data_IF_009961685352
#
_entry.id   IF_009961685352
#
_cell.length_a   1.000
_cell.length_b   1.000
_cell.length_c   1.000
_cell.angle_alpha   90.00
_cell.angle_beta   90.00
_cell.angle_gamma   90.00
#
_symmetry.space_group_name_H-M   'P 1'
#
loop_
_entity.id
_entity.type
_entity.pdbx_description
1 polymer ?
#
# COMPACT_ATOMS: atom_id res chain seq x y z
N UNK A 1 -9.21 -8.39 -13.99
CA UNK A 1 -8.61 -9.21 -15.22
C UNK A 1 -9.74 -9.87 -15.38
N UNK A 2 -10.29 -10.59 -17.03
CA UNK A 2 -11.29 -11.70 -17.13
C UNK A 2 -10.82 -13.11 -17.01
N UNK A 3 -11.63 -13.61 -16.58
CA UNK A 3 -11.40 -15.12 -16.93
C UNK A 3 -10.56 -15.93 -17.54
N UNK A 4 -9.75 -16.19 -17.57
CA UNK A 4 -8.60 -16.90 -18.43
C UNK A 4 -7.10 -15.56 -18.56
N UNK A 5 -7.41 -14.34 -17.81
CA UNK A 5 -6.44 -13.24 -17.82
C UNK A 5 -5.56 -13.55 -16.75
N UNK A 6 -3.81 -13.62 -16.95
CA UNK A 6 -2.86 -13.76 -15.72
C UNK A 6 -1.64 -12.61 -16.11
N UNK A 7 -1.66 -12.37 -15.37
CA UNK A 7 0.31 -11.57 -15.07
C UNK A 7 1.06 -12.52 -14.44
N UNK A 8 2.20 -12.76 -15.55
CA UNK A 8 3.58 -12.95 -14.92
C UNK A 8 4.94 -12.82 -15.03
N UNK A 9 6.07 -13.10 -14.04
CA UNK A 9 7.15 -12.78 -14.99
C UNK A 9 8.02 -13.51 -15.90
N UNK A 10 8.31 -13.08 -16.96
CA UNK A 10 8.70 -13.69 -18.16
C UNK A 10 10.16 -13.81 -17.78
N UNK A 11 10.46 -15.35 -17.64
CA UNK A 11 12.15 -16.22 -17.88
C UNK A 11 12.85 -15.18 -19.31
N UNK A 12 12.06 -15.32 -20.32
CA UNK A 12 13.29 -15.13 -21.43
C UNK A 12 11.90 -14.14 -22.57
N UNK A 13 11.76 -12.91 -22.47
CA UNK A 13 11.15 -12.28 -23.30
C UNK A 13 11.68 -12.12 -24.51
N UNK A 14 11.17 -12.57 -25.50
CA UNK A 14 11.36 -12.22 -26.88
C UNK A 14 10.95 -10.89 -26.96
N UNK A 15 12.18 -10.35 -27.92
CA UNK A 15 11.97 -8.54 -28.78
C UNK A 15 10.57 -8.90 -29.92
N UNK A 16 10.17 -9.86 -30.46
CA UNK A 16 8.98 -9.78 -31.37
C UNK A 16 7.69 -9.98 -30.69
N UNK A 17 7.63 -11.00 -29.24
CA UNK A 17 6.63 -10.72 -28.35
C UNK A 17 6.38 -9.17 -28.08
N UNK A 18 7.47 -8.63 -27.37
CA UNK A 18 7.20 -7.22 -26.47
C UNK A 18 6.98 -6.31 -27.78
N UNK A 19 7.21 -6.28 -28.92
CA UNK A 19 7.20 -5.72 -29.79
C UNK A 19 6.13 -5.57 -30.56
N UNK A 20 5.47 -6.70 -30.35
CA UNK A 20 4.16 -6.95 -30.98
C UNK A 20 2.87 -6.44 -29.88
N UNK A 21 3.24 -6.10 -28.71
CA UNK A 21 2.07 -4.99 -28.05
C UNK A 21 2.96 -3.75 -27.80
N UNK A 22 4.10 -3.71 -27.88
CA UNK A 22 4.42 -2.45 -27.52
C UNK A 22 4.36 -1.10 -28.36
N UNK A 23 4.46 -1.85 -29.89
CA UNK A 23 4.32 -1.00 -31.28
C UNK A 23 2.74 -0.12 -31.01
N UNK A 24 1.74 -1.12 -31.10
CA UNK A 24 0.34 -0.60 -31.21
C UNK A 24 -0.04 0.03 -29.87
N UNK A 25 0.71 -0.21 -29.19
CA UNK A 25 0.02 0.55 -27.42
C UNK A 25 0.89 2.20 -27.52
N UNK A 26 1.93 2.34 -28.10
CA UNK A 26 2.48 3.47 -28.30
C UNK A 26 1.91 4.31 -29.59
N UNK A 27 1.66 3.59 -30.68
CA UNK A 27 0.96 4.40 -31.91
C UNK A 27 -0.25 4.88 -31.93
N UNK A 28 -0.92 4.62 -31.00
CA UNK A 28 -1.99 5.80 -30.56
C UNK A 28 -1.23 7.16 -30.34
N UNK A 29 -0.42 7.30 -29.63
CA UNK A 29 -0.01 8.41 -28.77
C UNK A 29 0.61 9.35 -29.70
N UNK A 30 1.52 8.10 -30.74
CA UNK A 30 2.63 9.04 -31.60
C UNK A 30 1.84 9.36 -32.59
N UNK A 31 0.36 8.81 -32.99
CA UNK A 31 -0.46 9.97 -34.26
C UNK A 31 -1.21 10.87 -33.54
N UNK A 32 -1.41 10.73 -32.08
CA UNK A 32 -2.42 11.75 -31.38
C UNK A 32 -1.70 13.26 -30.95
N UNK A 33 -0.38 12.80 -31.18
CA UNK A 33 0.53 14.39 -30.93
C UNK A 33 1.64 14.49 -32.13
N UNK A 34 1.78 13.99 -33.42
CA UNK A 34 2.03 13.86 -34.55
C UNK A 34 3.90 13.86 -34.50
N UNK A 35 3.76 12.79 -33.88
CA UNK A 35 5.30 11.93 -33.78
C UNK A 35 5.26 10.33 -35.15
N UNK A 36 4.22 10.49 -35.85
CA UNK A 36 4.58 9.55 -36.61
C UNK A 36 5.64 9.95 -37.62
N UNK A 37 5.87 11.14 -37.88
CA UNK A 37 7.05 11.63 -38.55
C UNK A 37 8.13 11.00 -38.35
N UNK A 38 8.02 10.86 -36.92
CA UNK A 38 9.68 9.83 -36.01
C UNK A 38 9.62 8.95 -35.96
N UNK A 39 8.61 7.95 -36.52
CA UNK A 39 8.57 6.45 -36.58
C UNK A 39 10.15 5.40 -36.71
N UNK A 40 10.80 6.16 -38.05
CA UNK A 40 12.20 5.77 -38.13
C UNK A 40 13.09 6.19 -37.38
N UNK A 41 12.91 6.92 -36.34
CA UNK A 41 14.20 7.57 -34.76
C UNK A 41 13.95 6.53 -33.83
N UNK A 42 14.79 6.43 -33.34
CA UNK A 42 15.14 5.66 -31.73
C UNK A 42 14.10 6.15 -31.02
N UNK A 43 13.37 7.14 -31.57
CA UNK A 43 11.75 7.60 -30.40
C UNK A 43 11.10 5.94 -30.29
N UNK A 44 11.08 5.05 -31.17
CA UNK A 44 10.05 4.06 -31.06
C UNK A 44 11.34 2.76 -30.78
N UNK A 45 10.44 2.17 -29.88
CA UNK A 45 11.29 0.93 -29.33
C UNK A 45 11.59 0.18 -30.24
N UNK A 46 12.99 -0.15 -30.28
CA UNK A 46 13.40 -0.68 -31.01
C UNK A 46 14.95 -2.60 -31.06
N UNK A 47 14.93 -3.29 -31.27
CA UNK A 47 16.03 -3.86 -31.07
C UNK A 47 17.18 -3.28 -29.99
N UNK A 48 17.51 -2.59 -30.38
CA UNK A 48 18.75 -1.73 -29.20
C UNK A 48 18.05 -1.28 -28.08
N UNK A 49 17.01 -0.69 -27.81
CA UNK A 49 16.44 -1.08 -26.96
C UNK A 49 16.17 -1.78 -25.98
N UNK A 50 15.77 -3.15 -26.40
CA UNK A 50 15.24 -3.83 -26.32
C UNK A 50 16.67 -4.82 -25.23
N UNK A 51 18.19 -4.56 -26.30
CA UNK A 51 18.91 -5.43 -26.22
C UNK A 51 19.81 -4.46 -25.06
N UNK A 52 19.33 -2.98 -25.01
CA UNK A 52 19.78 -2.44 -23.54
C UNK A 52 18.82 -2.59 -22.36
N UNK A 53 17.68 -2.73 -22.60
CA UNK A 53 16.92 -3.31 -21.55
C UNK A 53 17.81 -4.47 -20.93
N UNK A 54 17.61 -5.57 -21.57
CA UNK A 54 18.17 -6.69 -20.94
C UNK A 54 20.03 -6.54 -20.60
N UNK A 55 20.87 -5.66 -21.23
CA UNK A 55 21.85 -5.42 -20.67
C UNK A 55 22.11 -4.57 -19.06
N UNK A 56 21.13 -3.54 -19.34
CA UNK A 56 20.72 -3.04 -17.79
C UNK A 56 19.92 -3.93 -16.59
N UNK A 57 19.65 -5.63 -17.00
CA UNK A 57 19.07 -6.15 -15.92
C UNK A 57 17.71 -5.92 -15.79
N UNK A 58 17.06 -5.96 -16.77
CA UNK A 58 15.61 -5.56 -17.18
C UNK A 58 14.98 -6.96 -16.45
N UNK A 59 13.65 -6.31 -15.48
CA UNK A 59 12.73 -7.50 -15.31
C UNK A 59 11.49 -7.60 -15.72
N UNK A 60 11.00 -8.62 -17.03
CA UNK A 60 9.96 -8.38 -17.67
C UNK A 60 8.68 -8.97 -16.34
N UNK A 61 7.55 -8.43 -16.98
CA UNK A 61 6.28 -9.14 -16.65
C UNK A 61 5.18 -8.91 -17.66
N UNK A 62 4.64 -9.90 -17.80
CA UNK A 62 3.62 -10.53 -19.17
C UNK A 62 2.25 -10.48 -18.75
N UNK A 63 1.51 -9.84 -18.89
CA UNK A 63 -0.49 -9.90 -18.81
C UNK A 63 -0.55 -11.14 -20.20
N UNK A 64 -0.95 -11.97 -20.22
CA UNK A 64 -1.68 -12.60 -20.54
C UNK A 64 -3.25 -13.35 -20.82
N UNK A 65 -3.67 -13.26 -22.26
CA UNK A 65 -5.13 -13.75 -21.55
C UNK A 65 -4.77 -14.94 -23.38
N UNK A 66 -5.53 -15.97 -22.74
CA UNK A 66 -6.00 -17.16 -23.32
C UNK A 66 -4.16 -17.96 -23.94
N UNK A 67 -2.73 -17.34 -23.02
CA UNK A 67 -1.31 -17.48 -23.40
C UNK A 67 -1.24 -16.60 -24.25
N UNK A 68 -1.63 -15.70 -25.28
CA UNK A 68 -1.36 -15.04 -25.96
C UNK A 68 -0.68 -13.60 -24.63
N UNK A 69 0.40 -13.05 -25.19
CA UNK A 69 0.76 -11.75 -24.41
C UNK A 69 0.11 -10.65 -25.09
N UNK A 70 -0.75 -9.90 -23.99
CA UNK A 70 -1.82 -8.45 -24.40
C UNK A 70 -1.04 -7.16 -23.69
N UNK A 71 -0.22 -7.46 -22.55
CA UNK A 71 0.22 -6.36 -22.15
C UNK A 71 1.75 -7.00 -21.07
N UNK A 72 2.64 -5.50 -21.24
CA UNK A 72 3.82 -5.67 -20.51
C UNK A 72 4.38 -5.05 -19.35
N UNK A 73 5.15 -4.87 -18.99
CA UNK A 73 5.78 -4.01 -17.97
C UNK A 73 7.18 -4.21 -17.63
N UNK A 74 8.60 -3.53 -17.57
CA UNK A 74 9.80 -3.75 -17.44
C UNK A 74 9.97 -2.90 -15.83
N UNK A 75 10.76 -3.38 -14.92
CA UNK A 75 11.61 -2.33 -13.97
C UNK A 75 12.88 -3.05 -14.30
N UNK A 76 13.56 -1.85 -14.12
CA UNK A 76 15.34 -1.73 -13.57
C UNK A 76 15.83 -1.26 -12.24
N UNK A 77 16.67 -2.39 -11.82
CA UNK A 77 17.19 -1.57 -10.30
C UNK A 77 18.48 -0.88 -10.94
N UNK A 78 18.07 0.09 -10.42
CA UNK A 78 19.09 1.46 -10.33
C UNK A 78 19.74 1.95 -9.33
N UNK A 79 19.88 1.17 -8.12
CA UNK A 79 20.39 0.86 -6.28
C UNK A 79 19.79 -0.22 -5.81
N UNK A 80 20.31 -0.44 -4.90
CA UNK A 80 19.68 -1.10 -3.66
C UNK A 80 18.02 -0.69 -3.36
N UNK A 81 17.94 0.83 -3.52
CA UNK A 81 16.84 1.68 -2.60
C UNK A 81 16.25 1.58 -3.83
N UNK A 82 16.79 2.09 -5.47
CA UNK A 82 15.87 2.54 -6.12
C UNK A 82 15.66 1.94 -7.21
N UNK A 83 14.64 1.94 -8.03
CA UNK A 83 14.17 1.49 -9.49
C UNK A 83 13.62 1.93 -10.09
N UNK A 84 13.90 1.77 -11.15
CA UNK A 84 12.68 2.04 -12.42
C UNK A 84 11.61 1.93 -13.07
N UNK A 85 10.43 1.96 -13.48
CA UNK A 85 9.45 1.29 -14.55
C UNK A 85 10.24 2.20 -15.51
N UNK A 86 10.65 0.37 -16.44
CA UNK A 86 10.75 0.61 -18.09
C UNK A 86 9.55 1.17 -18.86
N UNK A 87 9.26 -0.12 -19.75
CA UNK A 87 8.24 -0.03 -20.73
C UNK A 87 7.11 -0.25 -19.76
N UNK A 88 6.68 0.06 -20.13
CA UNK A 88 4.93 -0.33 -19.51
C UNK A 88 3.72 -0.19 -20.70
N UNK A 89 3.21 -1.10 -21.51
CA UNK A 89 2.29 -1.19 -22.55
C UNK A 89 1.33 -2.17 -22.43
N UNK A 90 0.07 -2.02 -22.73
CA UNK A 90 -1.24 -2.65 -23.28
C UNK A 90 -1.70 -2.60 -24.44
N UNK A 91 -1.83 -3.59 -25.31
CA UNK A 91 -2.67 -3.59 -26.41
C UNK A 91 -3.86 -3.15 -26.91
N UNK A 92 -4.06 -2.18 -27.67
CA UNK A 92 -4.67 -1.39 -27.30
C UNK A 92 -6.47 -2.04 -27.55
N UNK A 93 -6.42 -3.11 -28.31
CA UNK A 93 -8.09 -4.02 -27.96
C UNK A 93 -7.96 -4.39 -26.01
N UNK A 94 -6.81 -3.83 -25.58
CA UNK A 94 -7.51 -4.53 -24.17
C UNK A 94 -7.12 -3.86 -22.92
N UNK A 95 -7.25 -2.51 -23.79
CA UNK A 95 -6.75 -0.83 -22.81
C UNK A 95 -8.08 -1.11 -22.18
N UNK A 96 -7.97 0.08 -21.56
CA UNK A 96 -9.01 0.43 -20.41
C UNK A 96 -10.37 -0.31 -19.64
N UNK A 97 -9.34 -1.78 -19.69
CA UNK A 97 -9.87 -2.87 -18.55
C UNK A 97 -9.17 -3.45 -17.81
N UNK A 98 -8.48 -2.12 -17.02
CA UNK A 98 -7.68 -2.47 -15.98
C UNK A 98 -6.37 -3.04 -15.90
N UNK A 99 -5.84 -3.67 -16.84
CA UNK A 99 -4.99 -4.11 -17.06
C UNK A 99 -3.71 -3.27 -17.31
N UNK A 100 -3.50 -2.46 -17.61
CA UNK A 100 -2.04 -1.51 -17.07
C UNK A 100 -2.39 -0.92 -15.58
N UNK A 101 -2.93 -0.65 -14.96
CA UNK A 101 -2.98 -0.75 -13.12
C UNK A 101 -2.40 -2.00 -13.00
N UNK A 102 -2.84 -3.42 -13.15
CA UNK A 102 -2.48 -4.41 -12.73
C UNK A 102 -1.14 -4.80 -13.02
N UNK A 103 -0.55 -4.78 -14.06
CA UNK A 103 1.14 -4.83 -14.28
C UNK A 103 1.53 -3.68 -13.35
N UNK A 104 1.31 -2.39 -13.82
CA UNK A 104 2.10 -1.41 -12.73
C UNK A 104 1.76 -2.24 -11.20
N UNK A 105 0.83 -2.44 -10.67
CA UNK A 105 1.06 -3.03 -9.01
C UNK A 105 1.66 -4.17 -9.42
N UNK A 106 1.75 -5.06 -9.90
CA UNK A 106 2.81 -5.85 -9.79
C UNK A 106 4.33 -6.09 -9.82
N UNK A 107 4.36 -4.60 -11.02
CA UNK A 107 5.81 -4.21 -10.74
C UNK A 107 6.20 -3.77 -9.16
N UNK A 108 5.49 -2.60 -9.19
CA UNK A 108 5.78 -2.22 -7.56
C UNK A 108 5.41 -3.64 -6.38
N UNK A 109 4.56 -4.69 -6.67
CA UNK A 109 5.11 -5.35 -5.44
C UNK A 109 6.47 -6.17 -5.57
N UNK A 110 7.18 -6.37 -7.19
CA UNK A 110 7.88 -7.14 -7.02
C UNK A 110 9.69 -6.00 -6.63
N UNK A 111 9.41 -5.13 -6.74
CA UNK A 111 10.41 -4.03 -6.63
C UNK A 111 10.42 -3.67 -4.93
N UNK A 112 9.18 -3.53 -4.21
CA UNK A 112 8.68 -3.19 -2.55
C UNK A 112 9.22 -4.23 -2.03
N UNK A 113 8.90 -6.10 -2.18
CA UNK A 113 9.61 -7.44 -1.99
C UNK A 113 11.15 -7.23 -1.44
N UNK A 114 11.81 -6.39 -2.72
CA UNK A 114 13.34 -6.16 -2.40
C UNK A 114 13.70 -5.35 -2.10
N UNK A 115 13.23 -4.11 -1.06
CA UNK A 115 13.78 -3.16 -0.48
C UNK A 115 14.02 -2.02 -1.19
N UNK A 116 13.18 -1.65 -2.37
CA UNK A 116 13.00 -0.65 -2.78
C UNK A 116 12.22 0.72 -2.64
N UNK A 117 12.79 1.89 -1.19
CA UNK A 117 12.11 2.89 -0.94
C UNK A 117 11.80 3.77 -1.99
N UNK A 118 12.62 4.05 -3.27
CA UNK A 118 12.05 4.61 -4.65
C UNK A 118 11.43 3.62 -5.70
N UNK A 119 10.63 4.27 -6.73
CA UNK A 119 10.11 4.03 -7.83
C UNK A 119 10.39 5.15 -8.50
N UNK A 120 10.55 5.19 -9.91
CA UNK A 120 10.91 6.27 -10.75
C UNK A 120 9.96 5.95 -12.26
N UNK A 121 9.37 6.83 -12.77
CA UNK A 121 9.51 6.78 -14.18
C UNK A 121 9.35 7.77 -15.12
N UNK A 122 9.44 7.48 -16.28
CA UNK A 122 8.97 8.70 -17.15
C UNK A 122 7.97 8.70 -18.16
N UNK A 123 7.02 9.35 -18.67
CA UNK A 123 6.40 9.40 -19.64
C UNK A 123 6.19 10.89 -20.16
N UNK A 124 5.40 10.53 -21.48
CA UNK A 124 4.71 12.12 -22.38
C UNK A 124 4.12 12.99 -21.41
N UNK A 125 4.57 14.11 -21.17
CA UNK A 125 3.74 15.12 -20.16
C UNK A 125 2.83 15.90 -20.26
N UNK A 126 2.54 15.59 -21.73
CA UNK A 126 1.25 16.58 -22.74
C UNK A 126 0.14 15.60 -23.18
N UNK A 127 0.51 14.14 -22.54
CA UNK A 127 -0.79 13.08 -22.18
C UNK A 127 -1.38 13.07 -21.35
N UNK A 128 -1.98 13.92 -20.82
CA UNK A 128 -2.86 14.43 -20.01
C UNK A 128 -3.62 13.22 -18.93
N UNK A 129 -4.14 11.98 -20.01
CA UNK A 129 -4.79 11.17 -19.21
C UNK A 129 -3.76 10.12 -18.82
N UNK A 130 -2.85 10.16 -19.37
CA UNK A 130 -1.82 9.54 -18.94
C UNK A 130 -0.85 9.76 -17.91
N UNK A 131 -0.91 11.20 -17.47
CA UNK A 131 -0.64 11.81 -16.31
C UNK A 131 -1.08 11.34 -15.03
N UNK A 132 -2.51 11.64 -15.56
CA UNK A 132 -3.72 11.64 -14.39
C UNK A 132 -3.64 9.75 -13.99
N UNK A 133 -3.10 8.91 -14.79
CA UNK A 133 -3.59 7.67 -14.51
C UNK A 133 -1.80 7.37 -13.53
N UNK A 134 -0.37 7.66 -13.43
CA UNK A 134 0.51 8.03 -12.52
C UNK A 134 0.01 7.99 -11.29
N UNK A 135 -0.59 9.48 -11.70
CA UNK A 135 -0.51 10.26 -10.14
C UNK A 135 -1.25 9.86 -9.34
N UNK A 136 -2.71 8.98 -9.80
CA UNK A 136 -3.86 8.12 -9.35
C UNK A 136 -3.00 7.10 -8.47
N UNK A 137 -1.83 6.64 -8.98
CA UNK A 137 -1.10 5.77 -8.20
C UNK A 137 -0.20 6.25 -7.56
N UNK A 138 -0.32 6.94 -7.14
CA UNK A 138 0.58 7.88 -5.88
C UNK A 138 2.28 8.57 -5.97
N UNK A 139 2.42 8.42 -7.70
CA UNK A 139 3.89 9.20 -8.43
C UNK A 139 3.33 10.57 -8.81
N UNK A 140 4.40 11.64 -7.82
CA UNK A 140 4.56 12.86 -7.99
C UNK A 140 5.49 13.20 -9.48
N UNK A 141 5.18 14.24 -9.70
CA UNK A 141 6.33 14.63 -10.91
C UNK A 141 7.89 15.47 -9.56
N UNK A 142 8.46 14.49 -10.25
CA UNK A 142 10.62 14.67 -10.22
C UNK A 142 11.18 15.77 -11.20
N UNK A 143 10.18 16.33 -12.17
CA UNK A 143 11.05 17.28 -12.97
C UNK A 143 10.72 16.77 -14.51
N UNK A 144 10.96 17.73 -15.37
CA UNK A 144 10.72 16.97 -17.21
C UNK A 144 12.13 17.91 -17.92
N UNK A 145 12.22 17.10 -18.66
CA UNK A 145 12.88 16.95 -20.15
C UNK A 145 12.12 17.71 -21.79
N UNK A 146 12.69 18.70 -21.71
CA UNK A 146 12.12 19.33 -23.47
C UNK A 146 13.20 19.05 -24.15
N UNK A 147 12.46 18.20 -25.33
CA UNK A 147 13.52 17.73 -26.51
C UNK A 147 12.95 19.00 -27.65
N UNK A 148 14.26 19.57 -27.89
CA UNK A 148 14.18 20.60 -28.66
C UNK A 148 13.76 20.84 -29.92
N UNK A 149 14.26 19.04 -30.66
CA UNK A 149 14.06 18.41 -31.93
C UNK A 149 12.54 18.47 -32.14
N UNK A 150 11.87 17.81 -31.11
CA UNK A 150 10.47 17.31 -31.40
C UNK A 150 9.55 18.30 -30.67
N UNK A 151 10.05 19.19 -30.09
CA UNK A 151 9.19 19.95 -29.17
C UNK A 151 8.08 19.33 -27.61
N UNK A 152 8.20 17.83 -27.69
CA UNK A 152 7.63 17.36 -26.48
C UNK A 152 8.25 17.38 -25.24
N UNK A 153 7.92 17.55 -24.18
CA UNK A 153 8.16 17.32 -22.75
C UNK A 153 8.01 15.63 -22.12
N UNK A 154 8.91 15.37 -21.75
CA UNK A 154 9.09 14.13 -20.56
C UNK A 154 8.91 14.70 -19.50
N UNK A 155 7.97 14.06 -18.71
CA UNK A 155 8.10 13.98 -17.45
C UNK A 155 8.90 12.97 -16.40
N UNK A 156 9.34 13.30 -15.45
CA UNK A 156 9.83 12.22 -14.89
C UNK A 156 8.81 12.51 -13.48
N UNK A 157 8.81 11.02 -13.21
CA UNK A 157 7.84 10.69 -11.64
C UNK A 157 8.20 9.84 -10.91
N UNK A 158 7.90 10.13 -9.47
CA UNK A 158 8.83 9.24 -8.32
C UNK A 158 7.57 8.90 -7.74
N UNK A 159 7.23 7.50 -7.58
CA UNK A 159 6.38 7.06 -6.18
C UNK A 159 7.73 6.91 -4.99
N UNK A 160 7.61 7.04 -3.61
CA UNK A 160 8.09 7.16 -2.27
C UNK A 160 7.77 5.55 -1.78
N UNK A 161 8.31 4.56 -1.52
CA UNK A 161 7.38 3.19 -0.72
C UNK A 161 8.46 2.94 0.12
N UNK A 162 7.18 3.50 0.97
CA UNK A 162 7.29 3.28 2.88
C UNK A 162 7.46 1.81 2.98
N UNK A 163 8.97 1.34 3.15
CA UNK A 163 9.14 0.25 4.19
C UNK A 163 8.56 0.50 6.05
N UNK A 164 8.43 -0.08 6.67
CA UNK A 164 8.00 -0.35 7.89
C UNK A 164 9.16 0.20 8.74
N UNK A 165 10.09 -0.37 8.29
CA UNK A 165 11.66 0.00 8.66
C UNK A 165 12.15 1.77 8.36
N UNK A 166 11.33 2.33 7.36
CA UNK A 166 11.85 4.13 6.89
C UNK A 166 10.89 4.73 7.63
N UNK A 167 9.62 4.08 8.26
CA UNK A 167 8.88 4.32 9.08
C UNK A 167 8.90 4.55 10.57
N UNK A 168 8.86 3.30 11.16
CA UNK A 168 9.63 3.36 12.17
C UNK A 168 10.90 4.22 12.87
N UNK A 169 11.78 4.35 11.92
CA UNK A 169 12.76 5.44 12.05
C UNK A 169 12.55 6.39 12.06
N UNK A 170 11.71 7.64 11.08
CA UNK A 170 11.24 8.61 10.98
C UNK A 170 9.90 8.98 11.74
N UNK A 171 9.40 7.74 12.83
CA UNK A 171 8.30 8.53 13.37
C UNK A 171 8.78 8.59 14.64
N UNK A 172 10.22 8.31 15.30
CA UNK A 172 10.18 9.06 16.38
C UNK A 172 10.48 10.11 16.61
N UNK A 173 11.31 11.39 15.51
CA UNK A 173 11.38 12.75 15.67
C UNK A 173 9.45 13.33 15.53
N UNK A 174 8.73 12.85 14.76
CA UNK A 174 7.27 12.72 14.51
C UNK A 174 6.69 12.93 16.00
N UNK A 175 7.12 11.57 16.67
CA UNK A 175 5.92 11.42 18.02
C UNK A 175 6.91 11.00 19.35
N UNK A 176 7.30 12.74 19.99
CA UNK A 176 8.21 12.26 20.64
C UNK A 176 7.66 11.96 22.25
N UNK A 177 7.22 10.56 22.36
CA UNK A 177 6.56 10.04 23.20
C UNK A 177 6.91 8.84 24.15
N UNK A 178 7.16 8.73 25.29
CA UNK A 178 7.80 7.76 26.15
C UNK A 178 6.97 6.66 26.25
N UNK A 179 7.59 5.09 25.81
CA UNK A 179 6.76 3.68 25.62
C UNK A 179 5.92 4.17 26.92
N UNK A 180 5.06 3.32 26.97
CA UNK A 180 4.38 2.69 28.16
C UNK A 180 5.39 1.74 28.84
N UNK A 181 5.42 1.54 30.26
CA UNK A 181 6.20 0.65 31.12
C UNK A 181 5.21 0.41 32.37
N UNK A 182 4.18 -0.72 32.45
CA UNK A 182 3.62 -1.09 33.43
C UNK A 182 3.74 -2.27 33.47
N UNK A 183 3.53 -3.03 35.10
CA UNK A 183 3.22 -4.67 35.16
C UNK A 183 2.88 -5.07 33.86
N UNK A 184 1.93 -4.98 33.44
CA UNK A 184 0.73 -5.67 32.28
C UNK A 184 1.57 -5.46 31.09
N UNK A 185 2.15 -4.83 30.68
CA UNK A 185 2.90 -5.19 29.36
C UNK A 185 3.34 -6.27 29.67
N UNK A 186 4.08 -6.57 30.08
CA UNK A 186 4.96 -8.24 30.33
C UNK A 186 3.91 -9.62 30.01
N UNK A 187 2.78 -9.03 30.25
CA UNK A 187 1.65 -10.20 29.71
C UNK A 187 1.29 -9.65 27.95
N UNK A 188 1.77 -8.45 27.26
CA UNK A 188 1.20 -8.10 26.26
C UNK A 188 1.87 -8.90 24.97
N UNK A 189 3.07 -9.42 25.23
CA UNK A 189 3.83 -9.47 23.76
C UNK A 189 3.52 -10.17 23.07
N UNK A 190 3.52 -9.47 21.51
CA UNK A 190 2.73 -9.59 20.33
C UNK A 190 1.52 -9.55 20.11
N UNK A 191 0.82 -9.53 20.97
CA UNK A 191 -0.79 -9.12 21.11
C UNK A 191 -1.58 -8.56 20.02
N UNK A 192 -1.11 -7.19 19.51
CA UNK A 192 -1.34 -6.59 18.09
C UNK A 192 -0.96 -6.07 17.13
N UNK A 193 -1.93 -6.07 15.89
CA UNK A 193 -1.37 -6.49 14.51
C UNK A 193 -2.05 -4.91 13.84
N UNK A 194 -1.30 -3.98 13.94
CA UNK A 194 -1.43 -2.80 12.87
C UNK A 194 -1.69 -2.65 11.54
N UNK A 195 -2.50 -2.89 11.11
CA UNK A 195 -3.08 -3.29 9.40
C UNK A 195 -2.85 -1.72 8.69
N UNK A 196 -2.33 -0.98 7.73
CA UNK A 196 -2.28 0.89 7.76
C UNK A 196 -2.78 0.84 6.06
N UNK A 197 -3.90 1.34 5.93
CA UNK A 197 -3.90 1.73 4.22
C UNK A 197 -2.61 2.65 3.85
N UNK A 198 -2.18 2.14 2.87
CA UNK A 198 -1.16 3.63 2.26
C UNK A 198 -0.81 4.91 2.39
N UNK A 199 -2.19 4.71 2.15
CA UNK A 199 -2.35 6.53 2.69
C UNK A 199 -2.05 7.30 3.42
N UNK A 200 -2.38 6.04 4.50
CA UNK A 200 -2.69 6.78 6.18
C UNK A 200 -1.52 6.64 6.71
N UNK A 201 -0.23 6.05 6.16
CA UNK A 201 1.07 5.97 6.81
C UNK A 201 1.75 7.41 6.98
N UNK A 202 1.50 7.74 6.10
CA UNK A 202 2.52 9.58 5.94
C UNK A 202 1.49 10.29 7.16
N UNK A 203 0.74 10.48 7.74
CA UNK A 203 -0.10 11.27 8.50
C UNK A 203 0.47 11.53 10.00
N UNK A 204 0.73 12.88 10.05
CA UNK A 204 0.87 13.42 11.16
C UNK A 204 -0.24 13.37 12.80
N UNK A 205 -1.38 13.09 12.12
CA UNK A 205 -2.04 12.64 13.21
C UNK A 205 -2.79 11.93 13.01
N UNK A 206 -1.91 10.52 12.83
CA UNK A 206 -2.54 8.92 12.79
C UNK A 206 -1.99 8.55 14.01
N UNK A 207 -3.42 8.40 14.49
CA UNK A 207 -3.07 7.46 16.55
C UNK A 207 -2.38 5.89 16.23
N UNK A 208 -2.86 5.32 14.96
CA UNK A 208 -2.31 4.10 15.00
C UNK A 208 -0.49 3.92 15.34
N UNK A 209 0.48 5.30 14.65
CA UNK A 209 1.41 4.86 14.98
C UNK A 209 1.81 5.85 16.36
N UNK A 210 0.96 6.32 16.63
CA UNK A 210 1.25 6.56 18.23
C UNK A 210 0.46 5.19 19.46
N UNK A 211 0.04 4.68 18.96
CA UNK A 211 -0.28 3.47 19.18
C UNK A 211 1.12 2.67 19.57
N UNK A 212 1.65 2.22 18.08
CA UNK A 212 2.86 1.76 18.36
C UNK A 212 3.88 2.15 18.78
N UNK A 213 4.23 3.62 18.90
CA UNK A 213 5.54 3.93 19.67
C UNK A 213 5.42 3.91 21.31
N UNK A 214 3.76 3.71 21.58
CA UNK A 214 3.60 3.87 23.05
C UNK A 214 3.73 2.40 23.52
N UNK A 215 3.62 1.12 23.07
CA UNK A 215 3.74 -0.39 23.03
C UNK A 215 4.86 -0.65 21.84
N UNK A 216 6.11 -0.35 21.82
CA UNK A 216 6.88 -0.65 20.58
C UNK A 216 7.41 -2.37 20.73
N UNK A 217 7.12 -2.70 21.65
CA UNK A 217 7.65 -4.38 21.54
C UNK A 217 6.16 -5.39 21.50
N UNK A 218 5.15 -4.71 21.56
CA UNK A 218 3.51 -5.30 21.67
C UNK A 218 2.27 -4.99 20.59
N UNK A 219 3.47 -3.76 19.73
CA UNK A 219 2.93 -3.89 18.49
C UNK A 219 3.32 -4.03 17.42
N UNK A 220 2.78 -4.93 16.20
CA UNK A 220 3.39 -5.22 14.98
C UNK A 220 2.60 -4.62 14.07
N UNK A 221 3.39 -3.87 13.10
CA UNK A 221 2.53 -3.12 12.04
C UNK A 221 2.95 -3.30 11.11
N UNK A 222 1.73 -2.83 9.82
CA UNK A 222 1.89 -4.10 8.51
C UNK A 222 1.49 -2.81 7.51
N UNK A 223 1.68 -2.96 6.51
CA UNK A 223 0.98 -1.48 5.50
C UNK A 223 0.40 -2.72 4.45
N UNK A 224 -1.15 -2.31 4.27
CA UNK A 224 -1.42 -3.12 3.93
C UNK A 224 -1.34 -2.65 2.18
N UNK A 225 -1.13 -3.78 1.16
CA UNK A 225 -0.90 -3.85 -0.43
C UNK A 225 -1.97 -5.14 -0.89
N UNK A 226 -3.02 -4.90 -1.90
CA UNK A 226 -3.89 -5.60 -2.39
C UNK A 226 -3.65 -7.20 -2.55
N UNK A 227 -2.28 -7.25 -2.38
CA UNK A 227 -1.71 -8.91 -3.49
C UNK A 227 -0.69 -9.40 -2.34
N UNK A 228 -0.64 -8.44 -1.17
CA UNK A 228 0.14 -8.98 -0.29
C UNK A 228 -0.42 -9.48 0.83
N UNK A 229 -1.81 -9.69 0.85
CA UNK A 229 -2.51 -10.43 2.53
C UNK A 229 -2.14 -11.49 2.80
N UNK A 230 -1.91 -12.49 1.75
CA UNK A 230 -1.61 -13.46 1.81
C UNK A 230 -0.05 -13.77 2.34
N UNK A 231 0.76 -12.94 2.24
CA UNK A 231 1.66 -13.09 2.95
C UNK A 231 1.89 -12.49 4.38
N UNK A 232 1.10 -11.97 4.77
CA UNK A 232 0.59 -11.23 5.89
C UNK A 232 0.12 -12.71 7.21
N UNK A 233 -0.31 -13.77 6.46
CA UNK A 233 -0.80 -15.18 6.99
C UNK A 233 0.47 -15.51 7.35
N UNK A 234 1.93 -15.87 6.95
CA UNK A 234 2.63 -16.61 7.56
C UNK A 234 2.95 -15.77 8.87
N UNK A 235 3.31 -14.33 8.86
CA UNK A 235 3.20 -14.07 9.98
C UNK A 235 2.44 -13.68 11.15
N UNK A 236 1.21 -14.61 11.12
CA UNK A 236 -0.05 -14.95 11.86
C UNK A 236 0.45 -16.29 12.68
N UNK A 237 1.74 -16.14 13.35
CA UNK A 237 2.21 -17.32 14.31
C UNK A 237 0.90 -18.31 14.68
N UNK A 238 1.54 -19.73 14.79
CA UNK A 238 1.08 -20.63 15.63
C UNK A 238 1.15 -20.28 17.01
N UNK A 239 0.39 -20.43 18.16
CA UNK A 239 -0.27 -20.11 19.76
C UNK A 239 -1.37 -18.94 19.97
N UNK A 240 -1.62 -17.72 18.65
CA UNK A 240 -2.64 -16.67 19.06
C UNK A 240 -4.18 -16.84 18.33
N UNK A 241 -4.97 -16.78 18.78
CA UNK A 241 -6.12 -16.69 18.02
C UNK A 241 -6.31 -15.19 17.75
N UNK A 242 -6.20 -15.35 16.70
CA UNK A 242 -6.49 -13.57 15.54
C UNK A 242 -8.13 -13.53 15.43
N UNK A 243 -8.02 -12.41 15.74
CA UNK A 243 -9.72 -11.52 15.92
C UNK A 243 -9.54 -10.01 15.54
N UNK A 244 -10.68 -9.62 14.78
CA UNK A 244 -10.04 -8.54 13.85
C UNK A 244 -11.90 -7.60 14.51
N UNK A 245 -11.07 -6.85 14.96
CA UNK A 245 -11.67 -5.54 15.89
C UNK A 245 -12.13 -4.43 14.61
N UNK A 246 -13.20 -5.04 14.11
CA UNK A 246 -14.63 -4.51 13.44
C UNK A 246 -15.46 -4.56 13.43
N UNK A 247 -16.27 -3.47 13.23
CA UNK A 247 -17.59 -3.72 13.66
C UNK A 247 -18.62 -4.18 12.51
N UNK A 248 -19.37 -4.96 12.06
CA UNK A 248 -19.91 -6.29 11.38
C UNK A 248 -21.38 -6.93 11.90
N UNK A 249 -21.72 -7.26 11.35
CA UNK A 249 -23.38 -7.46 11.86
C UNK A 249 -23.00 -8.98 12.48
N UNK A 250 -21.75 -9.83 12.51
CA UNK A 250 -21.31 -11.06 12.34
C UNK A 250 -20.43 -11.05 13.42
N UNK A 251 -20.11 -9.85 13.81
CA UNK A 251 -19.28 -9.23 15.27
C UNK A 251 -19.81 -9.59 17.17
N UNK A 252 -18.86 -10.52 17.47
CA UNK A 252 -19.38 -10.29 18.99
C UNK A 252 -18.86 -9.17 19.54
N UNK A 253 -19.68 -8.79 20.90
CA UNK A 253 -19.08 -7.48 21.81
C UNK A 253 -17.65 -8.59 22.31
N UNK A 254 -16.86 -7.42 22.44
CA UNK A 254 -15.17 -7.99 22.98
C UNK A 254 -15.69 -8.42 24.34
N UNK A 255 -16.38 -7.71 25.13
CA UNK A 255 -16.62 -8.24 26.72
C UNK A 255 -17.16 -9.65 26.91
N UNK A 256 -18.25 -10.25 25.60
CA UNK A 256 -18.59 -11.35 25.60
C UNK A 256 -17.42 -12.61 24.74
N UNK A 257 -16.88 -12.09 24.21
CA UNK A 257 -15.66 -12.70 22.92
C UNK A 257 -14.76 -13.33 24.19
N UNK A 258 -14.19 -11.82 24.90
CA UNK A 258 -12.94 -12.32 25.72
C UNK A 258 -13.65 -13.40 26.73
N UNK A 259 -14.86 -13.24 27.25
CA UNK A 259 -14.95 -14.36 28.54
C UNK A 259 -15.15 -15.65 28.07
N UNK A 260 -15.62 -15.73 26.65
CA UNK A 260 -15.88 -17.04 26.11
C UNK A 260 -14.55 -17.75 25.34
N UNK A 261 -13.31 -17.02 25.83
CA UNK A 261 -12.11 -17.24 24.69
C UNK A 261 -11.02 -17.57 25.67
N UNK A 262 -10.29 -18.83 26.13
CA UNK A 262 -9.44 -19.38 26.78
C UNK A 262 -7.58 -19.27 26.01
N UNK A 263 -7.96 -18.35 25.15
CA UNK A 263 -7.30 -17.88 24.40
C UNK A 263 -5.77 -17.11 24.28
N UNK A 264 -4.79 -17.20 24.11
CA UNK A 264 -4.35 -15.64 23.83
C UNK A 264 -4.59 -14.95 22.74
N UNK A 265 -5.12 -13.86 22.76
CA UNK A 265 -5.76 -13.29 21.46
C UNK A 265 -4.71 -12.17 20.69
N UNK A 266 -4.56 -12.42 19.55
CA UNK A 266 -4.24 -10.93 19.00
C UNK A 266 -5.38 -10.28 18.14
N UNK A 267 -5.41 -9.09 18.70
CA UNK A 267 -5.87 -7.81 18.28
C UNK A 267 -5.29 -7.54 16.85
N UNK A 268 -6.64 -7.76 15.70
CA UNK A 268 -6.11 -7.02 14.38
C UNK A 268 -6.93 -5.59 14.30
N UNK A 269 -5.92 -4.63 14.01
CA UNK A 269 -6.84 -3.23 13.54
C UNK A 269 -7.03 -3.20 12.12
N UNK A 270 -7.37 -2.23 11.58
CA UNK A 270 -6.98 -2.13 10.29
C UNK A 270 -7.24 -0.34 10.24
N UNK A 271 -6.14 0.32 10.42
CA UNK A 271 -5.85 2.07 10.02
C UNK A 271 -6.29 2.51 9.19
N UNK A 272 -7.16 2.64 8.53
CA UNK A 272 -8.00 3.30 7.37
C UNK A 272 -9.14 4.05 7.57
N UNK A 273 -9.71 4.88 6.72
CA UNK A 273 -11.01 5.48 6.88
C UNK A 273 -11.87 4.77 6.02
N UNK A 274 -13.09 4.61 6.80
CA UNK A 274 -14.10 3.73 6.96
C UNK A 274 -14.29 2.93 4.85
N UNK A 275 -14.11 4.07 4.10
CA UNK A 275 -14.05 3.52 2.55
C UNK A 275 -13.33 2.59 1.97
N UNK A 276 -11.66 2.90 2.69
CA UNK A 276 -11.29 2.14 2.36
C UNK A 276 -10.62 1.00 3.38
N UNK A 277 -10.88 1.08 4.40
CA UNK A 277 -11.33 -0.71 5.58
C UNK A 277 -12.04 -1.25 5.10
N UNK A 278 -13.10 -1.16 4.85
CA UNK A 278 -14.11 -1.65 4.14
C UNK A 278 -13.12 -2.37 2.57
N UNK A 279 -13.13 -1.45 1.74
CA UNK A 279 -11.73 -2.32 0.46
C UNK A 279 -11.04 -2.69 0.94
N UNK A 280 -10.29 -2.48 2.25
CA UNK A 280 -9.32 -3.49 2.45
C UNK A 280 -9.65 -4.82 2.62
N UNK A 281 -10.94 -4.52 3.92
CA UNK A 281 -11.62 -5.82 4.06
C UNK A 281 -11.90 -7.09 2.24
N UNK A 282 -12.95 -6.27 2.11
CA UNK A 282 -13.15 -6.59 0.59
C UNK A 282 -12.50 -7.26 -0.35
N UNK A 283 -10.70 -7.20 -0.40
CA UNK A 283 -10.18 -7.53 -1.03
C UNK A 283 -9.18 -8.30 -0.21
N UNK A 284 -9.38 -8.65 1.09
CA UNK A 284 -8.52 -9.49 1.97
C UNK A 284 -8.74 -10.87 2.39
N UNK A 285 -9.12 -11.62 1.61
CA UNK A 285 -10.30 -12.96 1.87
C UNK A 285 -9.74 -13.74 3.56
N UNK A 286 -8.41 -13.57 3.55
CA UNK A 286 -7.69 -14.22 4.64
C UNK A 286 -8.47 -13.43 5.84
N UNK A 287 -8.67 -12.07 5.89
CA UNK A 287 -8.78 -11.05 7.01
C UNK A 287 -10.19 -11.13 7.12
N UNK A 288 -11.64 -11.47 6.14
CA UNK A 288 -12.62 -11.23 5.67
C UNK A 288 -13.22 -12.57 6.71
N UNK A 289 -12.13 -13.92 6.76
CA UNK A 289 -12.47 -14.94 7.50
C UNK A 289 -12.10 -14.92 8.78
N UNK A 290 -11.54 -13.69 9.27
CA UNK A 290 -11.29 -13.87 11.08
C UNK A 290 -12.47 -13.68 11.62
N UNK A 291 -12.68 -14.08 13.03
CA UNK A 291 -13.18 -13.88 14.02
C UNK A 291 -13.49 -12.21 14.11
N UNK A 292 -14.73 -11.52 14.25
CA UNK A 292 -15.00 -10.16 14.39
C UNK A 292 -15.43 -10.07 15.97
N UNK A 293 -14.46 -9.24 16.52
CA UNK A 293 -15.20 -8.51 17.54
C UNK A 293 -15.72 -6.84 17.25
N UNK A 294 -17.18 -6.28 18.13
CA UNK A 294 -17.40 -4.64 17.81
C UNK A 294 -17.25 -4.30 19.38
N UNK A 295 -17.15 -2.99 19.62
CA UNK A 295 -16.99 -2.04 20.31
C UNK A 295 -17.87 -2.19 20.98
N UNK A 296 -18.68 -1.68 22.20
CA UNK A 296 -19.90 -1.28 22.48
C UNK A 296 -19.93 -0.02 21.94
N UNK A 297 -21.49 0.50 21.84
CA UNK A 297 -21.71 1.78 21.29
C UNK A 297 -21.76 2.74 22.52
N UNK A 298 -21.47 2.70 23.81
CA UNK A 298 -21.28 3.51 24.71
C UNK A 298 -20.36 4.26 24.74
N UNK A 299 -19.05 4.26 24.22
CA UNK A 299 -17.91 5.33 24.14
C UNK A 299 -18.41 6.00 23.15
N UNK A 300 -18.05 7.64 23.66
CA UNK A 300 -17.74 8.50 22.89
C UNK A 300 -16.21 8.93 23.03
N UNK A 301 -16.68 9.20 21.66
CA UNK A 301 -14.59 9.20 21.23
C UNK A 301 -13.89 10.93 21.63
N UNK A 302 -12.96 11.07 22.40
CA UNK A 302 -12.17 12.00 22.47
C UNK A 302 -11.33 12.41 21.89
N UNK A 303 -11.20 11.69 20.58
CA UNK A 303 -10.58 12.56 19.33
C UNK A 303 -11.18 12.88 17.98
N UNK A 304 -10.76 14.26 18.52
CA UNK A 304 -11.69 15.77 17.38
C UNK A 304 -11.10 15.72 16.18
N UNK A 305 -10.16 15.38 15.96
CA UNK A 305 -9.66 15.69 14.44
C UNK A 305 -9.89 15.12 13.20
N UNK A 306 -11.15 14.36 13.28
CA UNK A 306 -11.52 13.89 12.15
C UNK A 306 -12.97 14.57 11.86
N UNK A 307 -12.91 15.48 10.76
CA UNK A 307 -14.04 16.15 9.72
C UNK A 307 -14.96 15.70 9.62
N UNK A 308 -15.47 14.11 9.48
CA UNK A 308 -16.43 13.13 9.21
C UNK A 308 -16.73 12.44 10.27
N UNK A 309 -16.70 12.92 11.42
CA UNK A 309 -16.85 11.33 12.35
C UNK A 309 -18.25 10.83 12.71
N UNK A 310 -18.73 9.81 12.54
CA UNK A 310 -19.63 9.30 12.87
C UNK A 310 -19.78 9.14 14.45
N UNK A 311 -20.66 9.21 14.59
CA UNK A 311 -21.02 9.13 16.68
C UNK A 311 -20.68 8.36 17.62
N UNK A 312 -20.38 7.19 16.90
CA UNK A 312 -19.29 5.93 17.54
C UNK A 312 -18.01 5.65 17.23
N UNK A 313 -17.55 6.64 16.19
CA UNK A 313 -16.55 6.23 15.48
C UNK A 313 -15.05 6.46 16.65
N UNK A 314 -14.62 5.39 17.29
CA UNK A 314 -13.34 5.52 18.05
C UNK A 314 -12.21 5.87 17.07
N UNK A 315 -10.91 6.30 17.59
CA UNK A 315 -9.92 6.01 16.62
C UNK A 315 -9.00 5.03 16.91
N UNK A 316 -8.18 4.28 16.68
CA UNK A 316 -6.85 3.68 16.43
C UNK A 316 -6.87 3.18 17.86
N UNK A 317 -6.18 3.80 18.67
CA UNK A 317 -5.59 3.93 19.57
C UNK A 317 -7.24 4.04 20.80
N UNK A 318 -8.21 4.37 20.45
CA UNK A 318 -9.07 4.54 21.72
C UNK A 318 -9.86 2.76 21.71
N UNK A 319 -9.92 2.50 20.30
CA UNK A 319 -10.27 1.12 20.38
C UNK A 319 -9.24 -0.22 20.39
N UNK A 320 -8.04 0.30 20.49
CA UNK A 320 -7.04 -0.36 21.13
C UNK A 320 -6.99 -0.67 22.78
N UNK A 321 -7.06 0.63 23.47
CA UNK A 321 -7.43 1.07 24.67
C UNK A 321 -8.60 0.45 25.26
N UNK A 322 -9.78 0.44 24.50
CA UNK A 322 -10.84 -0.38 24.93
C UNK A 322 -11.11 -1.66 24.52
N UNK A 323 -10.42 -2.76 23.77
CA UNK A 323 -10.17 -3.71 23.87
C UNK A 323 -8.99 -4.34 24.55
N UNK A 324 -8.17 -3.71 24.88
CA UNK A 324 -7.08 -4.37 25.95
C UNK A 324 -8.10 -4.21 27.19
N UNK A 325 -8.43 -2.94 28.07
CA UNK A 325 -9.27 -3.23 28.95
C UNK A 325 -10.23 -4.34 29.30
N UNK A 326 -10.85 -4.35 28.22
CA UNK A 326 -11.95 -5.39 28.35
C UNK A 326 -11.19 -7.01 28.56
N UNK A 327 -9.70 -6.96 27.87
CA UNK A 327 -8.83 -8.14 28.10
C UNK A 327 -8.59 -7.89 29.71
N UNK A 328 -8.43 -7.32 30.64
CA UNK A 328 -7.91 -7.39 31.90
C UNK A 328 -6.98 -6.28 31.96
N UNK A 329 -6.69 -5.77 31.41
CA UNK A 329 -5.56 -4.60 31.00
C UNK A 329 -6.30 -3.31 31.46
N UNK A 330 -7.14 -2.90 32.41
CA UNK A 330 -7.02 -1.94 32.86
C UNK A 330 -6.34 -0.75 33.51
N UNK A 331 -5.08 -1.18 33.75
CA UNK A 331 -3.91 -0.16 34.01
C UNK A 331 -3.66 0.25 32.72
N UNK A 332 -2.89 -0.26 31.64
CA UNK A 332 -2.64 -0.26 30.44
C UNK A 332 -3.51 1.12 29.37
N UNK A 333 -5.02 0.70 29.48
CA UNK A 333 -5.71 1.24 28.95
C UNK A 333 -5.75 2.74 29.27
N UNK A 334 -6.09 2.83 31.10
CA UNK A 334 -5.73 4.28 31.46
C UNK A 334 -4.49 4.73 31.06
N UNK A 335 -3.56 4.40 30.99
CA UNK A 335 -2.69 4.90 30.40
C UNK A 335 -2.55 5.27 28.65
N UNK A 336 -2.81 4.76 28.54
CA UNK A 336 -3.23 4.95 26.62
C UNK A 336 -3.87 5.95 26.40
N UNK A 337 -5.15 6.41 27.24
CA UNK A 337 -6.48 7.36 27.30
C UNK A 337 -5.99 8.47 27.97
N UNK A 338 -4.76 8.70 28.96
CA UNK A 338 -4.37 9.59 29.20
C UNK A 338 -2.63 10.22 28.15
N UNK A 339 -2.18 9.06 27.48
CA UNK A 339 -1.51 9.49 26.60
C UNK A 339 -1.51 10.12 25.30
N UNK A 340 -3.08 9.75 24.68
CA UNK A 340 -3.82 10.39 23.55
C UNK A 340 -4.23 11.85 24.26
N UNK A 341 -4.70 11.72 25.36
CA UNK A 341 -5.13 13.50 25.50
C UNK A 341 -3.96 14.19 25.94
N UNK A 342 -3.10 13.80 26.33
CA UNK A 342 -1.84 14.59 26.45
C UNK A 342 -1.13 15.10 24.98
N UNK A 343 -1.14 13.94 24.12
CA UNK A 343 -0.85 14.35 22.59
C UNK A 343 -1.83 15.12 21.90
N UNK A 344 -3.17 15.26 22.18
CA UNK A 344 -3.98 15.84 21.30
C UNK A 344 -3.49 17.08 21.86
N UNK A 345 -3.53 17.65 23.16
CA UNK A 345 -3.09 18.62 23.84
C UNK A 345 -2.01 19.15 22.97
N UNK A 346 -0.79 18.45 22.13
CA UNK A 346 -0.04 19.12 21.37
C UNK A 346 0.39 19.37 20.11
N UNK A 347 -1.31 18.67 19.75
CA UNK A 347 -1.25 19.04 18.45
C UNK A 347 -2.34 20.24 18.29
N UNK A 348 -3.13 20.89 19.06
CA UNK A 348 -3.80 22.03 19.16
C UNK A 348 -3.09 23.09 19.48
N UNK A 349 -1.71 23.04 20.38
CA UNK A 349 -0.95 24.06 20.48
C UNK A 349 -0.38 25.04 19.31
N UNK A 350 -0.13 24.24 18.59
CA UNK A 350 0.16 24.40 17.22
C UNK A 350 -0.52 24.74 15.41
#
# INVERSE_FOLDING_TARGET
MKLGQYIKRMEEPSFEELIAVIRPAFEIPFIKYGLDQYRHSGYYYNRNDYQNALDEGAIWFGAYDKGALIGCVSVLKKSDVKWRIGKLAVHPDFQHCGLGKSLLSEAERFVFNRGASKLSLSCLKDDADLVKFYESKGYLSDGQKVYKKTGFTIGFYVKKMHHLIDLVTNLADRYPVDPIVCDETLYLKDQILLIYHPDEVDKKTNTGHLLGRLLPEHVKEWIWHRNTVESFVDTLSEGFLNVLVYPSDDAYEVSEYVSNVDSRIRWIFIDATWQQSQKMLNQSPSLMALDKVRLSSDYISRYTLRKNQRAEGLCTLESASHVLGESGFDTLRTQLDSRLEDWLKTLSCK
#
